data_IF_883105152907
#
_entry.id   IF_883105152907
#
_cell.length_a   1.000
_cell.length_b   1.000
_cell.length_c   1.000
_cell.angle_alpha   90.00
_cell.angle_beta   90.00
_cell.angle_gamma   90.00
#
_symmetry.space_group_name_H-M   'P 1'
#
loop_
_entity.id
_entity.type
_entity.pdbx_description
1 polymer ?
#
# COMPACT_ATOMS: atom_id res chain seq x y z
N UNK A 1 -6.45 -16.45 -5.54
CA UNK A 1 -6.28 -15.81 -7.09
C UNK A 1 -6.67 -14.08 -7.39
N UNK A 2 -5.41 -13.70 -7.34
CA UNK A 2 -5.99 -11.90 -7.37
C UNK A 2 -5.77 -11.36 -8.32
N UNK A 3 -6.59 -11.32 -9.28
CA UNK A 3 -5.96 -10.32 -10.72
C UNK A 3 -6.35 -9.31 -10.47
N UNK A 4 -5.19 -8.83 -9.96
CA UNK A 4 -5.42 -6.97 -9.89
C UNK A 4 -5.17 -6.53 -11.36
N UNK A 5 -5.69 -6.89 -12.29
CA UNK A 5 -5.98 -5.74 -13.89
C UNK A 5 -8.11 -5.87 -13.50
N UNK A 6 -8.09 -4.14 -13.66
CA UNK A 6 -9.38 -3.67 -14.19
C UNK A 6 -10.26 -4.08 -12.19
N UNK A 7 -9.82 -3.51 -11.66
CA UNK A 7 -11.20 -2.81 -11.15
C UNK A 7 -10.99 -1.05 -11.46
N UNK A 8 -11.77 -1.62 -12.47
CA UNK A 8 -12.89 0.25 -13.15
C UNK A 8 -12.82 1.00 -11.94
N UNK A 9 -12.14 1.72 -11.97
CA UNK A 9 -12.56 3.09 -10.93
C UNK A 9 -14.28 3.37 -11.09
N UNK A 10 -14.95 3.05 -12.18
CA UNK A 10 -16.39 3.19 -12.01
C UNK A 10 -16.96 2.00 -11.55
N UNK A 11 -16.33 1.13 -11.34
CA UNK A 11 -17.34 0.04 -10.59
C UNK A 11 -17.10 0.34 -9.10
N UNK A 12 -16.13 0.83 -8.32
CA UNK A 12 -15.83 1.35 -7.52
C UNK A 12 -16.89 2.23 -7.21
N UNK A 13 -16.88 3.43 -7.85
CA UNK A 13 -17.82 4.42 -7.61
C UNK A 13 -19.03 4.19 -7.52
N UNK A 14 -19.60 2.67 -8.63
CA UNK A 14 -21.10 2.77 -8.82
C UNK A 14 -21.50 2.06 -7.89
N UNK A 15 -20.98 1.55 -6.92
CA UNK A 15 -21.79 0.31 -5.54
C UNK A 15 -20.85 1.66 -4.21
N UNK A 16 -20.47 2.68 -4.35
CA UNK A 16 -20.47 3.42 -3.25
C UNK A 16 -21.39 4.87 -3.32
N UNK A 17 -21.67 5.05 -5.30
CA UNK A 17 -22.47 6.13 -4.75
C UNK A 17 -24.51 6.25 -4.35
N UNK A 18 -24.24 4.80 -4.79
CA UNK A 18 -26.04 4.41 -4.55
C UNK A 18 -26.50 4.57 -3.17
N UNK A 19 -25.70 4.57 -2.08
CA UNK A 19 -25.71 4.47 -0.79
C UNK A 19 -25.69 5.66 -0.15
N UNK A 20 -24.96 6.45 -0.58
CA UNK A 20 -24.50 7.73 0.61
C UNK A 20 -24.75 8.98 -0.60
N UNK A 21 -25.28 8.87 -1.67
CA UNK A 21 -25.40 10.04 -2.60
C UNK A 21 -26.12 11.77 -2.00
N UNK A 22 -27.50 11.43 -1.00
CA UNK A 22 -28.20 12.75 -0.48
C UNK A 22 -27.97 13.37 0.98
N UNK A 23 -27.48 12.66 1.84
CA UNK A 23 -26.61 13.40 3.15
C UNK A 23 -25.29 13.62 2.95
N UNK A 24 -24.83 13.76 1.53
CA UNK A 24 -23.40 14.10 1.83
C UNK A 24 -22.93 15.71 1.16
N UNK A 25 -23.98 16.18 0.79
CA UNK A 25 -23.72 16.88 -0.35
C UNK A 25 -23.18 18.66 -0.56
N UNK A 26 -22.26 18.96 0.46
CA UNK A 26 -21.46 19.89 0.57
C UNK A 26 -20.64 20.06 0.89
N UNK A 27 -20.09 19.32 1.27
CA UNK A 27 -18.27 18.08 1.41
C UNK A 27 -17.65 17.46 0.27
N UNK A 28 -18.75 16.70 0.18
CA UNK A 28 -18.72 16.14 -1.31
C UNK A 28 -18.51 17.19 -2.48
N UNK A 29 -19.00 18.16 -2.86
CA UNK A 29 -18.76 19.23 -4.08
C UNK A 29 -17.51 19.70 -3.44
N UNK A 30 -17.34 20.35 -2.02
CA UNK A 30 -16.41 20.73 -1.93
C UNK A 30 -14.62 19.63 -2.28
N UNK A 31 -14.77 18.27 -1.97
CA UNK A 31 -13.93 17.42 -2.59
C UNK A 31 -13.65 17.17 -4.13
N UNK A 32 -14.98 17.46 -4.86
CA UNK A 32 -14.96 17.09 -6.37
C UNK A 32 -14.62 18.84 -6.88
N UNK A 33 -14.28 19.38 -6.17
CA UNK A 33 -13.75 20.82 -6.95
C UNK A 33 -12.20 21.06 -6.64
N UNK A 34 -11.96 19.89 -5.40
CA UNK A 34 -10.57 20.13 -4.55
C UNK A 34 -9.75 19.32 -5.59
N UNK A 35 -10.40 18.52 -6.36
CA UNK A 35 -9.67 17.27 -7.21
C UNK A 35 -9.70 17.70 -8.10
N UNK A 36 -10.78 18.33 -8.80
CA UNK A 36 -10.88 19.42 -10.17
C UNK A 36 -9.59 20.24 -10.05
N UNK A 37 -9.78 20.89 -9.16
CA UNK A 37 -8.64 22.04 -9.25
C UNK A 37 -7.09 21.96 -9.27
N UNK A 38 -6.81 20.42 -8.51
CA UNK A 38 -5.55 19.62 -8.62
C UNK A 38 -5.04 19.32 -9.45
N UNK A 39 -5.85 18.55 -10.31
CA UNK A 39 -6.09 18.24 -11.63
C UNK A 39 -5.47 19.24 -12.82
N UNK A 40 -5.87 20.71 -12.39
CA UNK A 40 -5.86 21.56 -13.11
C UNK A 40 -4.56 21.96 -12.99
N UNK A 41 -3.37 22.27 -12.23
CA UNK A 41 -2.31 22.43 -11.46
C UNK A 41 -3.01 23.75 -10.07
N UNK A 42 -4.33 24.29 -10.13
CA UNK A 42 -4.22 24.87 -9.51
C UNK A 42 -4.28 24.41 -7.36
N UNK A 43 -2.92 24.55 -7.47
CA UNK A 43 -2.70 23.94 -6.48
C UNK A 43 -3.36 24.49 -4.65
N UNK A 44 -3.02 26.09 -4.83
CA UNK A 44 -3.74 26.61 -3.59
C UNK A 44 -5.28 26.64 -3.01
N UNK A 45 -6.17 26.53 -4.37
CA UNK A 45 -7.89 26.61 -4.55
C UNK A 45 -7.93 25.15 -4.34
N UNK A 46 -6.81 24.01 -4.79
CA UNK A 46 -7.43 22.94 -4.44
C UNK A 46 -6.64 22.26 -2.79
N UNK A 47 -6.14 23.25 -2.20
CA UNK A 47 -6.08 22.71 -0.85
C UNK A 47 -6.87 23.28 -0.11
N UNK A 48 -7.33 24.51 -0.45
CA UNK A 48 -8.58 25.55 0.49
C UNK A 48 -9.97 24.63 0.24
N UNK A 49 -10.21 23.80 -0.60
CA UNK A 49 -11.75 23.45 -1.19
C UNK A 49 -11.33 22.43 -0.41
N UNK A 50 -10.25 21.76 -0.28
CA UNK A 50 -10.13 20.24 0.39
C UNK A 50 -9.95 20.25 2.19
N UNK A 51 -9.27 21.52 2.57
CA UNK A 51 -9.58 21.70 4.18
C UNK A 51 -11.09 21.99 4.18
N UNK A 52 -11.91 22.89 3.81
CA UNK A 52 -13.20 23.56 4.16
C UNK A 52 -14.07 21.91 3.58
N UNK A 53 -13.76 20.88 2.81
CA UNK A 53 -14.44 19.50 2.68
C UNK A 53 -14.47 19.34 4.50
N UNK A 54 -13.46 18.99 4.86
CA UNK A 54 -12.99 18.44 6.02
C UNK A 54 -13.55 18.57 7.20
N UNK A 55 -14.11 20.56 6.92
CA UNK A 55 -14.83 20.98 8.65
C UNK A 55 -16.42 20.45 8.52
N UNK A 56 -16.88 20.16 6.73
CA UNK A 56 -18.47 20.19 6.66
C UNK A 56 -18.55 19.07 6.92
N UNK A 57 -17.97 18.06 6.98
CA UNK A 57 -18.05 16.39 7.14
C UNK A 57 -18.48 16.05 8.12
N UNK A 58 -19.67 15.31 8.53
CA UNK A 58 -19.35 14.68 10.17
C UNK A 58 -18.42 13.15 10.41
N UNK A 59 -18.02 13.51 10.98
CA UNK A 59 -17.26 12.44 11.74
C UNK A 59 -17.72 10.97 11.37
N UNK A 60 -18.22 10.62 11.06
CA UNK A 60 -18.93 9.30 10.24
C UNK A 60 -18.62 9.36 9.01
N UNK A 61 -18.91 10.52 8.32
CA UNK A 61 -18.54 10.43 6.62
C UNK A 61 -16.88 10.73 6.37
N UNK A 62 -16.50 11.07 7.34
CA UNK A 62 -15.03 11.29 7.30
C UNK A 62 -14.51 9.70 7.76
N UNK A 63 -15.66 8.91 8.04
CA UNK A 63 -14.57 7.56 8.76
C UNK A 63 -15.15 6.77 7.23
N UNK A 64 -16.23 7.21 6.25
CA UNK A 64 -16.56 6.29 5.20
C UNK A 64 -15.70 7.48 4.64
N UNK A 65 -15.23 8.31 4.65
CA UNK A 65 -14.26 8.81 3.36
C UNK A 65 -12.79 8.70 3.79
N UNK A 66 -12.64 8.29 4.54
CA UNK A 66 -11.07 7.34 4.80
C UNK A 66 -11.03 5.86 4.39
N UNK A 67 -11.94 4.82 4.57
CA UNK A 67 -12.27 4.08 3.85
C UNK A 67 -12.38 3.66 2.60
N UNK A 68 -12.67 5.11 2.04
CA UNK A 68 -12.93 5.16 0.50
C UNK A 68 -11.65 5.35 -0.45
N UNK A 69 -11.28 6.19 0.77
CA UNK A 69 -9.40 6.73 0.43
C UNK A 69 -8.13 5.84 0.65
N UNK A 70 -8.51 4.83 1.55
CA UNK A 70 -7.67 3.41 1.53
C UNK A 70 -8.02 2.45 0.56
N UNK A 71 -9.18 2.40 -0.09
CA UNK A 71 -9.80 2.21 -1.07
C UNK A 71 -9.59 2.44 -2.87
N UNK A 72 -9.79 3.53 -2.78
CA UNK A 72 -9.14 4.66 -3.80
C UNK A 72 -8.13 5.03 -4.01
N UNK A 73 -6.95 5.10 -3.37
CA UNK A 73 -5.79 5.33 -3.05
C UNK A 73 -5.79 7.07 -3.31
N UNK A 74 -7.28 7.63 -3.01
CA UNK A 74 -6.94 8.95 -3.17
C UNK A 74 -5.93 10.03 -1.98
N UNK A 75 -5.58 9.32 -1.10
CA UNK A 75 -4.21 9.70 0.06
C UNK A 75 -3.14 10.40 -1.08
N UNK A 76 -2.61 9.85 -2.22
CA UNK A 76 -1.33 9.69 -2.15
C UNK A 76 -0.75 10.86 -3.74
N UNK A 77 -2.07 11.75 -3.76
CA UNK A 77 -1.52 12.30 -5.06
C UNK A 77 -0.48 13.96 -4.40
N UNK A 78 -0.40 14.15 -3.16
CA UNK A 78 0.02 14.88 -2.75
C UNK A 78 1.24 14.65 -1.92
N UNK A 79 1.05 13.53 -1.05
CA UNK A 79 2.07 13.59 0.21
C UNK A 79 3.13 12.66 0.17
N UNK A 80 3.63 11.89 -1.13
CA UNK A 80 4.82 11.21 -1.24
C UNK A 80 5.92 12.26 -1.58
N UNK A 81 7.48 11.71 -1.26
CA UNK A 81 8.36 12.01 -1.93
C UNK A 81 8.31 12.78 -3.08
N UNK A 82 9.50 13.14 -3.40
CA UNK A 82 9.70 13.13 -5.28
C UNK A 82 10.28 12.42 -6.04
N UNK A 83 10.78 11.39 -5.80
CA UNK A 83 10.57 9.87 -5.78
C UNK A 83 9.93 8.61 -5.46
N UNK A 84 8.67 9.08 -4.95
CA UNK A 84 7.13 8.53 -5.47
C UNK A 84 6.20 9.01 -6.42
N UNK A 85 7.11 10.24 -6.92
CA UNK A 85 5.85 10.54 -7.96
C UNK A 85 6.37 10.75 -9.47
N UNK A 86 5.47 10.83 -10.15
CA UNK A 86 4.37 10.63 -10.35
C UNK A 86 3.94 9.26 -10.24
N UNK A 87 2.33 9.82 -9.83
CA UNK A 87 1.69 8.19 -9.68
C UNK A 87 1.20 7.63 -10.85
N UNK A 88 1.34 6.49 -11.22
CA UNK A 88 0.81 6.04 -12.98
C UNK A 88 0.54 4.45 -12.40
N UNK A 89 0.14 3.95 -13.08
CA UNK A 89 -0.71 2.78 -13.82
C UNK A 89 0.53 1.97 -13.93
N UNK A 90 0.07 1.13 -13.19
CA UNK A 90 1.08 -0.48 -13.56
C UNK A 90 0.36 -1.47 -13.80
N UNK A 91 1.11 -2.89 -14.99
CA UNK A 91 0.17 -3.77 -15.25
C UNK A 91 1.03 -4.85 -14.97
N UNK A 92 0.58 -5.60 -13.31
CA UNK A 92 1.54 -6.94 -13.40
C UNK A 92 0.40 -8.56 -13.35
N UNK A 93 1.55 -9.25 -13.38
CA UNK A 93 0.73 -10.85 -13.64
C UNK A 93 0.66 -11.60 -12.41
N UNK A 94 -0.10 -12.24 -12.78
CA UNK A 94 -0.31 -12.94 -11.34
C UNK A 94 0.60 -13.65 -10.41
N UNK A 95 0.80 -13.58 -9.08
CA UNK A 95 1.93 -14.16 -8.20
C UNK A 95 1.43 -13.85 -6.69
N UNK A 96 2.05 -14.65 -6.25
CA UNK A 96 2.33 -15.23 -4.93
C UNK A 96 3.30 -14.32 -3.53
N UNK A 97 3.02 -13.50 -2.82
CA UNK A 97 3.94 -13.34 -1.96
C UNK A 97 3.71 -13.76 -0.81
N UNK A 98 5.39 -13.73 -0.16
CA UNK A 98 5.22 -14.29 1.46
C UNK A 98 4.18 -13.29 2.37
N UNK A 99 3.39 -13.41 3.00
CA UNK A 99 2.25 -12.65 4.25
C UNK A 99 3.34 -12.34 5.08
N UNK A 100 4.11 -12.60 5.45
CA UNK A 100 5.36 -11.84 6.47
C UNK A 100 6.53 -11.98 5.74
N UNK A 101 7.60 -11.22 6.56
CA UNK A 101 9.19 -11.23 6.14
C UNK A 101 9.45 -12.65 6.53
N UNK A 102 10.58 -12.76 6.17
CA UNK A 102 11.62 -14.22 6.23
C UNK A 102 11.44 -14.02 6.94
N UNK A 103 11.86 -15.33 8.02
CA UNK A 103 11.83 -15.07 10.02
C UNK A 103 13.57 -15.66 9.88
N UNK A 104 13.82 -15.07 11.18
CA UNK A 104 15.28 -15.49 11.64
C UNK A 104 15.34 -17.21 11.34
N UNK A 105 14.30 -17.86 11.86
CA UNK A 105 14.40 -19.40 12.17
C UNK A 105 14.29 -19.62 10.24
N UNK A 106 13.69 -19.46 9.39
CA UNK A 106 13.57 -19.97 8.40
C UNK A 106 14.86 -19.58 7.75
N UNK A 107 15.69 -18.41 7.95
CA UNK A 107 17.06 -18.00 7.56
C UNK A 107 17.85 -18.77 8.07
N UNK A 108 17.88 -19.43 9.13
CA UNK A 108 18.85 -20.26 9.58
C UNK A 108 18.44 -21.39 9.33
N UNK A 109 18.05 -22.25 8.50
CA UNK A 109 17.13 -23.38 8.06
C UNK A 109 17.66 -23.52 6.61
N UNK A 110 18.24 -22.31 6.39
CA UNK A 110 18.48 -22.06 4.81
C UNK A 110 20.00 -21.88 4.34
N UNK A 111 20.31 -21.25 5.34
CA UNK A 111 21.82 -20.76 5.82
C UNK A 111 22.76 -20.89 6.59
N UNK A 112 22.44 -21.62 7.42
CA UNK A 112 23.24 -22.01 8.72
C UNK A 112 23.79 -21.06 9.87
N UNK A 113 23.34 -19.83 9.58
CA UNK A 113 23.18 -18.61 10.57
C UNK A 113 22.22 -18.16 10.60
N UNK A 114 22.64 -17.20 11.38
CA UNK A 114 21.76 -16.16 11.69
C UNK A 114 22.72 -14.64 11.78
N UNK A 115 22.36 -13.40 10.69
CA UNK A 115 23.15 -12.46 10.95
C UNK A 115 22.50 -11.15 12.09
N UNK A 116 21.07 -11.50 12.13
CA UNK A 116 20.41 -11.02 12.84
C UNK A 116 20.70 -10.22 14.01
N UNK A 117 20.85 -8.55 14.22
CA UNK A 117 21.19 -8.02 15.60
C UNK A 117 20.46 -8.36 16.89
N UNK A 118 19.00 -8.58 16.66
CA UNK A 118 18.03 -8.62 17.25
C UNK A 118 17.53 -9.75 17.94
N UNK A 119 18.85 -10.61 18.84
CA UNK A 119 18.18 -12.22 18.93
C UNK A 119 18.08 -12.31 20.50
N UNK A 120 18.17 -11.55 20.90
CA UNK A 120 18.59 -11.44 22.48
C UNK A 120 17.48 -10.79 23.81
N UNK A 121 17.01 -10.36 23.39
CA UNK A 121 15.65 -9.52 24.21
C UNK A 121 14.59 -10.06 24.66
N UNK A 122 14.20 -11.10 23.63
CA UNK A 122 12.67 -11.57 23.80
C UNK A 122 13.02 -12.81 23.57
N UNK A 123 12.20 -13.78 24.31
CA UNK A 123 12.12 -15.15 24.16
C UNK A 123 11.34 -15.34 22.97
N UNK A 124 11.77 -15.88 22.11
CA UNK A 124 11.28 -16.48 20.58
C UNK A 124 12.04 -15.75 19.76
N UNK A 125 13.35 -15.44 18.97
CA UNK A 125 14.10 -14.54 17.95
C UNK A 125 13.64 -15.50 16.96
N UNK A 126 13.13 -16.76 16.82
CA UNK A 126 13.35 -17.66 15.65
C UNK A 126 12.25 -16.52 14.27
N UNK A 127 11.07 -16.33 15.57
CA UNK A 127 9.71 -15.86 14.72
C UNK A 127 9.86 -14.25 14.21
N UNK A 128 11.20 -13.71 14.43
CA UNK A 128 11.20 -11.99 14.23
C UNK A 128 11.82 -12.21 12.67
N UNK A 129 11.58 -10.94 12.13
CA UNK A 129 12.16 -11.24 10.36
C UNK A 129 13.57 -10.93 10.97
N UNK A 130 14.32 -11.38 10.06
CA UNK A 130 16.22 -11.70 9.70
C UNK A 130 15.94 -10.12 9.21
N UNK A 131 17.17 -9.39 10.04
CA UNK A 131 17.77 -8.16 9.61
C UNK A 131 18.81 -7.98 9.45
N UNK A 132 20.27 -7.03 9.19
CA UNK A 132 21.14 -6.95 8.76
C UNK A 132 21.77 -7.96 7.85
N UNK A 133 20.65 -8.14 6.94
CA UNK A 133 21.27 -8.78 5.49
C UNK A 133 21.63 -7.40 4.51
N UNK A 134 22.47 -8.35 3.35
CA UNK A 134 22.58 -7.10 2.32
C UNK A 134 21.76 -8.06 0.48
N UNK A 135 21.66 -7.15 0.22
CA UNK A 135 21.17 -7.84 -0.90
C UNK A 135 21.62 -8.82 -1.94
N UNK A 136 22.96 -9.08 -2.00
CA UNK A 136 23.53 -10.14 -2.38
C UNK A 136 23.57 -11.54 -1.13
N UNK A 137 23.46 -10.94 0.22
CA UNK A 137 23.08 -12.37 1.42
C UNK A 137 21.38 -13.32 0.45
N UNK A 138 20.69 -11.98 0.29
CA UNK A 138 19.45 -12.34 -0.09
C UNK A 138 19.22 -12.84 -1.32
N UNK A 139 20.26 -12.43 -2.61
CA UNK A 139 19.96 -13.63 -3.55
C UNK A 139 20.74 -15.20 -3.36
N UNK A 140 21.82 -14.96 -2.36
CA UNK A 140 22.45 -16.26 -2.38
C UNK A 140 21.54 -17.39 -1.54
N UNK A 141 20.26 -16.84 -0.25
CA UNK A 141 19.61 -17.00 0.07
C UNK A 141 18.49 -17.42 -0.83
N UNK A 142 17.62 -17.05 -1.28
CA UNK A 142 16.74 -17.55 -2.70
C UNK A 142 17.25 -18.62 -3.53
N UNK A 143 18.48 -18.37 -3.86
CA UNK A 143 19.10 -19.50 -4.55
C UNK A 143 19.22 -21.08 -4.37
N UNK A 144 19.12 -20.58 -2.57
CA UNK A 144 19.54 -21.88 -1.73
C UNK A 144 18.04 -22.41 -1.51
N UNK A 145 17.31 -21.74 -1.29
CA UNK A 145 15.88 -21.84 -0.97
C UNK A 145 15.30 -22.53 -2.41
N UNK A 146 15.31 -22.12 -3.50
CA UNK A 146 15.15 -22.87 -4.80
C UNK A 146 15.34 -23.95 -4.97
N UNK A 147 16.83 -24.25 -5.00
CA UNK A 147 17.57 -25.47 -5.09
C UNK A 147 16.95 -25.91 -3.79
N UNK A 148 16.35 -26.04 -2.62
CA UNK A 148 15.90 -26.81 -1.47
C UNK A 148 14.39 -27.45 -1.83
N UNK A 149 13.60 -26.20 -1.88
CA UNK A 149 12.43 -26.34 -2.64
C UNK A 149 11.83 -26.62 -3.54
N UNK A 150 12.79 -27.01 -5.33
CA UNK A 150 12.77 -26.84 -6.58
C UNK A 150 11.67 -26.24 -6.91
N UNK A 151 11.26 -24.90 -6.20
CA UNK A 151 10.11 -23.73 -6.63
C UNK A 151 11.26 -22.41 -7.15
N UNK A 152 10.30 -21.59 -7.84
CA UNK A 152 11.43 -20.36 -8.15
C UNK A 152 10.64 -18.83 -7.46
N UNK A 153 11.47 -19.01 -6.37
CA UNK A 153 11.27 -17.56 -5.41
C UNK A 153 12.01 -16.41 -5.57
N UNK A 154 11.84 -15.69 -5.48
CA UNK A 154 12.53 -14.26 -5.94
C UNK A 154 12.20 -13.30 -5.35
N UNK A 155 12.92 -11.90 -5.19
CA UNK A 155 12.42 -10.52 -4.65
C UNK A 155 11.40 -9.92 -5.48
N UNK A 156 9.74 -9.53 -4.99
CA UNK A 156 9.30 -8.71 -5.44
C UNK A 156 10.18 -7.54 -6.14
N UNK A 157 9.21 -7.27 -7.71
CA UNK A 157 9.91 -6.21 -8.60
C UNK A 157 8.55 -4.87 -7.89
#
# INVERSE_FOLDING_TARGET
MFRICSINLLCAWFIFSNVYAEQLKPGIARLKAGIENYENGNYDEAIFNLEIALTELSENDKENLWKAHFYLGLSYYLLGEDDEKPVHEVCVDDFYIGKYEVTQGQWKDIMGNNPSYFKKWFKKSDNYPVEWVSWNDVQEFIRKLNRKTGKNYRLPK
#
